data_IF_809534565627
#
_entry.id   IF_809534565627
#
_cell.length_a   1.000
_cell.length_b   1.000
_cell.length_c   1.000
_cell.angle_alpha   90.00
_cell.angle_beta   90.00
_cell.angle_gamma   90.00
#
_symmetry.space_group_name_H-M   'P 1'
#
loop_
_entity.id
_entity.type
_entity.pdbx_description
1 polymer ?
#
# COMPACT_ATOMS: atom_id res chain seq x y z
N UNK A 1 -2.60 0.63 28.05
CA UNK A 1 -3.10 0.99 27.19
C UNK A 1 -2.99 -0.23 25.99
N UNK A 2 -3.79 -1.02 25.45
CA UNK A 2 -3.26 -1.67 24.12
C UNK A 2 -2.44 -1.22 23.00
N UNK A 3 -1.24 -1.54 22.77
CA UNK A 3 -0.48 -0.67 21.67
C UNK A 3 -1.41 -1.01 20.40
N UNK A 4 -1.88 0.27 19.44
CA UNK A 4 -2.38 -0.41 18.27
C UNK A 4 -1.72 -0.98 17.41
N UNK A 5 -0.70 -1.46 17.24
CA UNK A 5 0.45 -1.22 16.64
C UNK A 5 0.55 -3.05 16.29
N UNK A 6 -0.36 -3.30 17.49
CA UNK A 6 0.62 -5.00 17.70
C UNK A 6 0.10 -5.78 16.94
N UNK A 7 -0.87 -5.47 16.28
CA UNK A 7 -1.68 -6.48 15.14
C UNK A 7 -1.38 -6.17 13.70
N UNK A 8 -0.33 -4.74 13.56
CA UNK A 8 0.25 -4.45 12.49
C UNK A 8 1.62 -5.84 12.34
N UNK A 9 2.37 -5.67 13.15
CA UNK A 9 3.64 -6.72 13.41
C UNK A 9 2.68 -7.91 13.51
N UNK A 10 1.75 -8.42 13.73
CA UNK A 10 1.56 -10.13 13.22
C UNK A 10 1.20 -10.09 11.97
N UNK A 11 0.91 -8.76 11.41
CA UNK A 11 0.43 -9.02 9.88
C UNK A 11 1.65 -8.66 8.98
N UNK A 12 3.06 -8.14 9.62
CA UNK A 12 4.15 -8.11 8.22
C UNK A 12 4.65 -9.31 9.06
N UNK A 13 4.62 -10.01 10.08
CA UNK A 13 5.29 -11.56 10.44
C UNK A 13 4.78 -12.56 9.53
N UNK A 14 3.22 -12.43 8.98
CA UNK A 14 2.67 -13.62 8.58
C UNK A 14 2.87 -13.13 7.11
N UNK A 15 2.93 -11.95 6.57
CA UNK A 15 3.28 -11.89 5.31
C UNK A 15 4.23 -12.75 4.45
N UNK A 16 4.23 -13.19 3.05
CA UNK A 16 5.08 -14.05 2.16
C UNK A 16 5.49 -12.96 1.35
N UNK A 17 6.60 -12.43 1.79
CA UNK A 17 7.93 -11.63 0.16
C UNK A 17 7.88 -12.62 -1.04
N UNK A 18 7.86 -11.64 -2.20
CA UNK A 18 7.66 -12.01 -3.20
C UNK A 18 8.07 -11.26 -4.38
N UNK A 19 8.47 -9.91 -3.93
CA UNK A 19 8.73 -9.34 -4.98
C UNK A 19 10.21 -8.42 -3.86
N UNK A 20 11.32 -8.08 -4.59
CA UNK A 20 11.90 -6.86 -3.97
C UNK A 20 12.15 -5.71 -4.81
N UNK A 21 11.99 -4.62 -4.28
CA UNK A 21 12.90 -3.26 -5.13
C UNK A 21 14.45 -3.28 -4.80
N UNK A 22 15.36 -2.85 -5.64
CA UNK A 22 16.41 -3.30 -5.30
C UNK A 22 16.98 -1.29 -5.85
N UNK A 23 16.48 -1.20 -6.16
CA UNK A 23 16.73 0.00 -6.68
C UNK A 23 16.04 1.29 -7.85
N UNK A 24 15.80 2.24 -8.28
CA UNK A 24 15.38 2.99 -9.03
C UNK A 24 16.35 3.87 -10.02
N UNK A 25 16.05 3.64 -11.47
CA UNK A 25 16.70 4.77 -12.37
C UNK A 25 15.93 5.61 -12.71
N UNK A 26 15.82 6.72 -12.40
CA UNK A 26 15.30 8.01 -13.61
C UNK A 26 15.09 7.55 -15.29
N UNK A 27 13.99 7.84 -15.89
CA UNK A 27 13.93 7.47 -16.98
C UNK A 27 12.57 7.69 -16.67
N UNK A 28 11.55 9.12 -18.15
CA UNK A 28 10.79 9.16 -18.27
C UNK A 28 10.08 8.44 -19.46
N UNK A 29 9.21 7.79 -19.45
CA UNK A 29 8.13 6.48 -19.39
C UNK A 29 6.75 7.40 -19.70
N UNK A 30 5.66 6.67 -20.45
CA UNK A 30 4.17 6.71 -20.18
C UNK A 30 3.80 5.38 -20.65
N UNK A 31 2.44 4.88 -20.57
CA UNK A 31 1.85 3.62 -20.94
C UNK A 31 0.92 4.17 -21.94
N UNK A 32 0.83 3.91 -22.73
CA UNK A 32 -0.51 3.90 -23.69
C UNK A 32 -1.79 2.85 -23.10
N UNK A 33 -3.03 3.87 -23.07
CA UNK A 33 -3.97 3.29 -22.66
C UNK A 33 -5.19 3.57 -23.72
N UNK A 34 -6.15 2.77 -23.10
CA UNK A 34 -7.64 3.53 -24.50
C UNK A 34 -8.33 4.34 -24.05
N UNK A 35 -8.16 4.99 -23.20
CA UNK A 35 -8.83 6.40 -22.68
C UNK A 35 -7.52 7.00 -22.53
N UNK A 36 -7.56 8.70 -23.61
CA UNK A 36 -6.92 9.60 -23.26
C UNK A 36 -6.14 10.29 -22.38
N UNK A 37 -7.40 10.19 -21.61
CA UNK A 37 -7.46 10.56 -19.99
C UNK A 37 -7.04 9.92 -19.05
N UNK A 38 -6.49 8.60 -19.26
CA UNK A 38 -6.48 7.67 -18.32
C UNK A 38 -5.33 8.23 -17.38
N UNK A 39 -5.00 8.30 -15.78
CA UNK A 39 -4.35 9.04 -15.12
C UNK A 39 -3.18 7.96 -14.81
N UNK A 40 -3.30 6.54 -15.45
CA UNK A 40 -2.40 5.47 -15.20
C UNK A 40 -1.47 5.58 -16.65
N UNK A 41 -1.31 6.57 -17.66
CA UNK A 41 -0.71 7.17 -18.71
C UNK A 41 0.60 7.25 -18.30
N UNK A 42 1.01 8.66 -17.46
CA UNK A 42 1.78 9.16 -17.30
C UNK A 42 1.99 10.73 -17.27
N UNK A 43 3.09 11.65 -17.27
CA UNK A 43 4.45 10.76 -17.14
C UNK A 43 5.12 10.12 -16.27
N UNK A 44 5.97 9.01 -16.05
CA UNK A 44 6.62 8.46 -15.50
C UNK A 44 8.11 8.55 -15.39
N UNK A 45 8.72 8.86 -13.92
CA UNK A 45 9.87 9.48 -13.90
C UNK A 45 10.94 8.26 -13.48
N UNK A 46 10.60 7.16 -12.98
CA UNK A 46 11.03 6.06 -12.74
C UNK A 46 10.99 4.51 -13.24
N UNK A 47 11.67 3.86 -13.28
CA UNK A 47 12.04 2.49 -13.59
C UNK A 47 12.92 1.60 -12.89
N UNK A 48 11.96 0.67 -11.93
CA UNK A 48 12.66 0.38 -10.99
C UNK A 48 13.27 -1.15 -11.29
N UNK A 49 14.07 -1.10 -10.60
CA UNK A 49 15.19 -2.25 -10.79
C UNK A 49 14.76 -3.24 -9.58
N UNK A 50 13.95 -4.74 -10.07
CA UNK A 50 13.39 -6.06 -9.26
C UNK A 50 13.61 -7.05 -8.92
N UNK A 51 13.71 -7.87 -7.57
CA UNK A 51 13.77 -9.25 -8.18
C UNK A 51 12.41 -9.98 -7.42
N UNK A 52 11.96 -10.68 -8.39
CA UNK A 52 11.02 -11.78 -7.96
C UNK A 52 11.62 -12.67 -6.94
N UNK A 53 11.22 -12.56 -5.80
CA UNK A 53 11.16 -13.62 -4.56
C UNK A 53 10.69 -14.73 -4.51
N UNK A 54 9.40 -14.84 -4.85
CA UNK A 54 8.51 -15.66 -5.25
C UNK A 54 7.45 -15.89 -5.93
N UNK A 55 7.44 -16.54 -7.67
CA UNK A 55 6.77 -16.21 -8.81
C UNK A 55 5.26 -16.89 -8.52
N UNK A 56 5.46 -18.07 -7.11
CA UNK A 56 4.02 -18.82 -7.47
C UNK A 56 2.85 -17.08 -6.30
N UNK A 57 3.45 -16.62 -5.10
CA UNK A 57 3.34 -15.87 -4.95
C UNK A 57 2.57 -14.67 -5.42
N UNK A 58 3.46 -14.31 -6.56
CA UNK A 58 3.05 -13.23 -7.05
C UNK A 58 2.23 -13.43 -8.73
N UNK A 59 1.65 -14.93 -8.75
CA UNK A 59 1.07 -15.33 -9.85
C UNK A 59 -0.17 -15.46 -9.02
N UNK A 60 -0.74 -16.00 -7.71
CA UNK A 60 -1.56 -16.87 -7.28
C UNK A 60 -2.82 -16.02 -7.40
N UNK A 61 -3.69 -16.38 -7.38
CA UNK A 61 -5.21 -15.83 -7.80
C UNK A 61 -5.39 -15.99 -6.34
N UNK A 62 -6.98 -14.98 -6.12
CA UNK A 62 -7.57 -14.92 -4.33
C UNK A 62 -7.50 -13.19 -4.15
N UNK A 63 -8.40 -13.24 -3.16
CA UNK A 63 -8.10 -12.14 -2.64
C UNK A 63 -7.00 -11.70 -1.60
N UNK A 64 -6.49 -10.71 -1.85
CA UNK A 64 -4.81 -10.42 -1.06
C UNK A 64 -4.50 -9.33 -0.54
N UNK A 65 -3.92 -8.88 1.01
CA UNK A 65 -3.45 -8.03 1.46
C UNK A 65 -1.70 -8.21 0.99
N UNK A 66 -1.77 -7.00 0.62
CA UNK A 66 -0.11 -6.69 -0.16
C UNK A 66 0.25 -5.19 1.01
N UNK A 67 1.57 -5.55 1.27
CA UNK A 67 2.69 -4.66 2.13
C UNK A 67 3.79 -3.91 1.54
N UNK A 68 3.97 -2.94 1.56
CA UNK A 68 5.58 -2.66 0.88
C UNK A 68 6.06 -2.27 2.47
N UNK A 69 7.22 -2.62 2.72
CA UNK A 69 8.39 -2.63 3.86
C UNK A 69 9.71 -1.99 2.97
N UNK A 70 10.29 -1.13 4.04
CA UNK A 70 11.38 -0.59 4.14
C UNK A 70 12.96 -1.42 4.27
N UNK A 71 13.87 -1.47 4.38
CA UNK A 71 15.15 -2.39 5.13
C UNK A 71 14.81 -2.64 6.88
N UNK A 72 14.05 -1.45 7.54
CA UNK A 72 13.77 -1.53 8.60
C UNK A 72 12.71 -2.11 9.05
N UNK A 73 12.45 -2.90 8.29
CA UNK A 73 10.44 -3.69 8.38
C UNK A 73 9.51 -2.74 8.51
N UNK A 74 9.49 -1.37 8.33
CA UNK A 74 9.12 -0.40 8.74
C UNK A 74 7.34 -0.41 7.10
N UNK A 75 6.27 -0.60 7.66
CA UNK A 75 5.23 -0.37 6.66
C UNK A 75 5.50 0.54 6.05
N UNK A 76 5.83 0.91 4.33
CA UNK A 76 5.32 2.25 3.79
C UNK A 76 3.94 1.65 2.90
N UNK A 77 3.69 1.31 2.84
CA UNK A 77 2.39 0.59 1.68
C UNK A 77 1.74 -0.70 2.03
N UNK A 78 0.27 0.02 2.13
CA UNK A 78 -0.70 -1.62 2.35
C UNK A 78 -1.35 -1.07 1.26
N UNK A 79 -1.90 -2.11 0.53
CA UNK A 79 -3.17 -2.48 -0.58
C UNK A 79 -3.67 -3.92 -0.24
N UNK A 80 -5.12 -3.54 -0.92
CA UNK A 80 -5.85 -4.90 -1.63
C UNK A 80 -5.83 -5.19 -2.97
N UNK A 81 -6.15 -6.50 -3.05
CA UNK A 81 -7.12 -6.78 -4.32
C UNK A 81 -7.92 -8.05 -4.37
N UNK A 82 -9.39 -8.04 -4.45
CA UNK A 82 -9.81 -8.69 -4.25
C UNK A 82 -9.71 -10.30 -5.72
N UNK A 83 -8.24 -10.30 -6.43
CA UNK A 83 -8.63 -11.37 -7.32
C UNK A 83 -7.18 -11.25 -7.86
N UNK A 84 -5.59 -10.79 -7.70
CA UNK A 84 -4.68 -11.10 -7.44
C UNK A 84 -3.50 -10.11 -7.76
N UNK A 85 -2.73 -10.33 -7.44
CA UNK A 85 -1.27 -9.40 -7.15
C UNK A 85 -1.07 -8.99 -8.26
N UNK A 86 -1.04 -9.70 -9.83
CA UNK A 86 -0.69 -9.28 -11.01
C UNK A 86 -1.72 -8.40 -11.01
N UNK A 87 -2.41 -7.81 -10.72
CA UNK A 87 -4.05 -6.77 -10.97
C UNK A 87 -2.89 -5.67 -10.40
N UNK A 88 -2.55 -5.17 -9.19
CA UNK A 88 -1.83 -4.52 -8.48
C UNK A 88 -0.31 -4.38 -9.05
N UNK A 89 0.31 -5.13 -8.55
CA UNK A 89 1.90 -4.53 -9.48
C UNK A 89 2.18 -6.02 -10.85
N UNK A 90 2.67 -5.09 -11.60
CA UNK A 90 3.08 -5.60 -12.94
C UNK A 90 3.73 -4.86 -13.86
N UNK A 91 3.62 -5.78 -14.75
CA UNK A 91 5.10 -5.46 -15.75
C UNK A 91 4.27 -4.70 -17.13
N UNK A 92 4.34 -3.44 -16.75
CA UNK A 92 3.77 -2.04 -17.95
C UNK A 92 4.84 -2.34 -19.16
N UNK A 93 4.38 -1.93 -20.41
CA UNK A 93 4.89 -1.85 -21.85
C UNK A 93 5.34 -0.32 -21.55
N UNK A 94 6.82 -0.09 -21.85
CA UNK A 94 7.08 1.18 -21.87
C UNK A 94 7.22 2.11 -23.05
N UNK A 95 6.51 3.40 -22.91
CA UNK A 95 6.56 4.02 -24.32
C UNK A 95 7.25 5.26 -23.99
N UNK A 96 7.95 6.08 -25.54
CA UNK A 96 8.82 7.29 -25.21
C UNK A 96 7.58 8.39 -24.83
N UNK A 97 8.06 9.56 -23.80
CA UNK A 97 6.90 10.86 -23.58
C UNK A 97 6.90 11.73 -25.24
N UNK A 98 5.35 12.06 -25.37
CA UNK A 98 5.34 12.52 -26.38
C UNK A 98 5.07 11.84 -27.53
N UNK A 99 5.77 11.04 -28.29
CA UNK A 99 5.64 10.63 -29.36
C UNK A 99 4.94 8.91 -29.45
N UNK A 100 4.55 8.59 -28.11
CA UNK A 100 4.00 7.13 -28.01
C UNK A 100 4.82 6.06 -28.32
N UNK A 101 6.09 6.46 -29.11
CA UNK A 101 6.91 4.95 -29.69
C UNK A 101 7.58 4.16 -28.43
N UNK A 102 6.91 2.82 -29.14
CA UNK A 102 7.69 1.51 -27.86
C UNK A 102 8.75 1.62 -27.78
N UNK A 103 9.38 1.38 -26.20
CA UNK A 103 11.02 1.88 -25.99
C UNK A 103 11.54 0.02 -25.53
N UNK A 104 10.86 -0.85 -26.26
CA UNK A 104 10.57 -2.38 -26.47
C UNK A 104 11.47 -2.88 -24.70
N UNK A 105 10.81 -2.02 -23.97
CA UNK A 105 11.16 -2.50 -22.17
C UNK A 105 10.06 -2.34 -21.60
N UNK A 106 9.98 -3.23 -20.65
CA UNK A 106 8.98 -3.37 -19.64
C UNK A 106 9.44 -2.98 -18.09
N UNK A 107 8.22 -2.31 -17.62
CA UNK A 107 9.37 -1.42 -16.00
C UNK A 107 7.80 -2.19 -14.85
N UNK A 108 8.71 -2.44 -13.76
CA UNK A 108 7.39 -2.53 -13.24
C UNK A 108 6.40 -1.65 -12.67
N UNK A 109 5.57 -1.26 -12.39
CA UNK A 109 4.31 -0.81 -12.55
C UNK A 109 3.32 -0.99 -11.18
N UNK A 110 2.62 -0.34 -9.98
CA UNK A 110 2.00 -0.70 -9.38
C UNK A 110 0.12 0.40 -10.03
N UNK A 111 -0.75 -0.27 -10.09
CA UNK A 111 -1.73 0.32 -10.73
C UNK A 111 -2.38 1.47 -10.10
N UNK A 112 -2.64 1.57 -9.21
CA UNK A 112 -3.23 2.41 -8.14
C UNK A 112 -2.27 3.85 -7.51
N UNK A 113 -0.97 3.10 -7.54
CA UNK A 113 -0.13 3.95 -5.72
C UNK A 113 1.47 4.07 -6.63
N UNK A 114 1.36 4.00 -7.97
CA UNK A 114 2.91 4.51 -8.53
C UNK A 114 3.08 5.95 -8.33
N UNK A 115 2.20 6.92 -8.62
CA UNK A 115 2.33 8.11 -8.67
C UNK A 115 2.93 8.69 -6.97
N UNK A 116 2.63 7.65 -5.75
CA UNK A 116 2.89 7.88 -4.13
C UNK A 116 4.50 7.09 -4.23
N UNK A 117 4.27 6.08 -5.03
CA UNK A 117 5.84 4.84 -4.59
C UNK A 117 6.90 6.28 -5.78
N UNK A 118 6.91 7.02 -6.49
CA UNK A 118 7.86 7.69 -7.34
C UNK A 118 7.94 9.33 -6.34
N UNK A 119 7.29 9.38 -5.51
CA UNK A 119 7.15 10.53 -4.37
C UNK A 119 8.36 10.41 -3.46
N UNK A 120 7.91 9.30 -2.64
CA UNK A 120 9.36 8.47 -1.76
C UNK A 120 10.38 7.89 -2.52
N UNK A 121 10.41 7.90 -3.91
CA UNK A 121 11.66 7.88 -4.94
C UNK A 121 12.39 9.13 -4.91
N UNK A 122 11.79 10.44 -4.77
CA UNK A 122 12.17 11.31 -4.88
C UNK A 122 12.78 12.12 -3.54
N UNK A 123 11.94 11.55 -2.13
CA UNK A 123 12.51 12.34 -1.35
C UNK A 123 13.30 11.40 -0.74
N UNK A 124 14.01 10.45 -1.68
CA UNK A 124 15.44 9.81 -1.24
C UNK A 124 15.31 9.23 0.06
N UNK A 125 14.22 8.16 0.12
CA UNK A 125 13.85 6.66 0.80
C UNK A 125 15.20 5.81 0.80
N UNK A 126 15.44 5.59 1.75
CA UNK A 126 16.71 4.28 1.37
C UNK A 126 16.16 3.20 1.11
N UNK A 127 16.87 2.55 0.05
CA UNK A 127 16.19 0.87 -0.90
C UNK A 127 16.97 0.42 0.42
N UNK A 128 16.68 -1.13 0.20
CA UNK A 128 15.67 -1.95 -0.55
C UNK A 128 14.64 -1.62 -0.18
N UNK A 129 13.19 -2.34 -0.92
CA UNK A 129 12.02 -2.26 -0.28
C UNK A 129 11.66 -3.59 -0.33
N UNK A 130 10.67 -4.35 0.47
CA UNK A 130 10.03 -5.88 0.33
C UNK A 130 8.76 -5.07 -0.05
N UNK A 131 8.20 -6.09 -1.09
CA UNK A 131 6.76 -6.25 -0.94
C UNK A 131 6.44 -7.53 -0.58
N UNK A 132 5.31 -7.86 0.21
CA UNK A 132 5.12 -9.09 0.66
C UNK A 132 3.27 -9.20 0.48
N UNK A 133 2.54 -10.30 0.78
CA UNK A 133 1.71 -10.57 0.15
C UNK A 133 1.35 -11.91 1.84
N UNK A 134 -0.10 -11.44 1.75
CA UNK A 134 -1.24 -12.62 2.93
C UNK A 134 -2.22 -12.45 2.06
N UNK A 135 -2.54 -13.81 1.49
CA UNK A 135 -3.99 -14.20 1.04
C UNK A 135 -4.86 -14.63 2.14
N UNK A 136 -6.01 -14.45 1.39
CA UNK A 136 -7.46 -14.65 2.59
C UNK A 136 -7.41 -15.87 3.34
N UNK A 137 -7.25 -16.97 3.03
CA UNK A 137 -7.15 -18.25 4.42
C UNK A 137 -5.85 -18.12 5.18
N UNK A 138 -4.79 -17.65 5.03
CA UNK A 138 -4.24 -16.82 6.00
C UNK A 138 -3.96 -15.68 6.60
N UNK A 139 -4.89 -14.46 6.01
CA UNK A 139 -5.18 -13.39 6.81
C UNK A 139 -6.80 -13.78 7.73
N UNK A 140 -7.59 -15.05 7.44
CA UNK A 140 -8.61 -15.35 8.35
C UNK A 140 -8.00 -15.85 9.22
N UNK A 141 -7.19 -16.84 9.37
CA UNK A 141 -6.58 -17.75 10.75
C UNK A 141 -5.75 -16.58 11.29
N UNK A 142 -4.96 -16.01 10.85
CA UNK A 142 -4.13 -14.66 11.38
C UNK A 142 -5.44 -13.75 12.37
N UNK A 143 -6.30 -13.05 11.72
CA UNK A 143 -7.70 -12.44 12.34
C UNK A 143 -7.96 -13.07 13.37
N UNK A 144 -8.41 -14.64 13.35
CA UNK A 144 -8.68 -15.47 14.24
C UNK A 144 -7.75 -15.79 15.70
N UNK A 145 -6.88 -15.91 15.53
CA UNK A 145 -5.95 -16.22 16.28
C UNK A 145 -5.53 -14.79 17.37
N UNK A 146 -5.11 -13.74 16.23
CA UNK A 146 -4.67 -12.08 16.95
C UNK A 146 -6.32 -11.68 17.58
N UNK A 147 -6.92 -12.01 17.01
CA UNK A 147 -8.39 -10.89 18.33
C UNK A 147 -8.48 -9.82 17.60
N UNK A 148 -9.02 -9.66 18.93
CA UNK A 148 -9.38 -7.80 19.06
C UNK A 148 -9.85 -6.75 17.58
N UNK A 149 -8.93 -6.13 16.87
CA UNK A 149 -9.67 -5.41 15.63
C UNK A 149 -9.75 -6.30 14.71
N UNK A 150 -8.45 -7.16 14.31
CA UNK A 150 -8.59 -7.93 13.43
C UNK A 150 -9.95 -8.92 13.50
N UNK A 151 -9.98 -9.69 14.40
CA UNK A 151 -11.49 -10.39 14.60
C UNK A 151 -12.60 -9.70 14.31
N UNK A 152 -12.89 -7.89 14.45
CA UNK A 152 -13.37 -7.46 13.98
C UNK A 152 -13.79 -7.37 12.44
N UNK A 153 -12.52 -7.15 12.06
CA UNK A 153 -12.58 -7.12 10.72
C UNK A 153 -12.61 -8.11 10.04
N UNK A 154 -12.57 -9.32 10.04
CA UNK A 154 -13.11 -10.71 10.51
C UNK A 154 -14.54 -11.02 10.28
N UNK A 155 -15.51 -10.39 11.40
CA UNK A 155 -17.04 -10.35 11.34
C UNK A 155 -17.49 -9.44 10.48
N UNK A 156 -17.29 -8.77 10.07
CA UNK A 156 -17.38 -7.51 8.84
C UNK A 156 -17.19 -8.24 7.77
N UNK A 157 -16.35 -8.64 7.45
CA UNK A 157 -16.03 -9.56 5.99
C UNK A 157 -17.29 -10.58 5.97
N UNK A 158 -17.43 -11.65 6.82
CA UNK A 158 -18.68 -12.27 6.91
C UNK A 158 -20.10 -11.98 6.95
N UNK A 159 -20.16 -10.82 7.17
CA UNK A 159 -21.46 -9.50 7.08
C UNK A 159 -21.55 -9.48 5.88
N UNK A 160 -20.85 -9.73 4.74
CA UNK A 160 -20.94 -9.37 3.51
C UNK A 160 -20.42 -8.09 3.16
N UNK A 161 -20.03 -7.12 4.17
CA UNK A 161 -20.02 -5.77 4.03
C UNK A 161 -18.54 -5.43 2.64
N UNK A 162 -17.63 -6.16 2.67
CA UNK A 162 -16.68 -5.89 1.89
C UNK A 162 -16.46 -7.17 2.40
N UNK A 163 -14.52 -7.61 1.19
CA UNK A 163 -13.43 -8.37 1.21
C UNK A 163 -12.90 -7.84 2.51
N UNK A 164 -12.21 -9.52 3.61
CA UNK A 164 -11.47 -8.89 4.80
C UNK A 164 -9.93 -8.46 4.40
N UNK A 165 -9.87 -8.82 3.54
CA UNK A 165 -8.12 -7.66 2.80
C UNK A 165 -8.61 -6.00 2.93
N UNK A 166 -9.78 -5.88 2.60
CA UNK A 166 -9.74 -4.07 2.45
C UNK A 166 -10.39 -3.61 4.21
N UNK A 167 -10.96 -4.50 4.97
CA UNK A 167 -11.47 -4.00 5.88
C UNK A 167 -9.92 -3.88 7.05
N UNK A 168 -8.84 -5.29 6.75
CA UNK A 168 -7.44 -4.38 7.17
C UNK A 168 -6.87 -3.54 6.78
N UNK A 169 -6.98 -3.54 5.36
CA UNK A 169 -6.15 -2.63 4.85
C UNK A 169 -6.69 -1.28 5.70
N UNK A 170 -8.17 -0.97 5.50
CA UNK A 170 -8.67 0.05 6.27
C UNK A 170 -8.25 0.19 7.66
N UNK A 171 -8.14 -0.48 8.71
CA UNK A 171 -7.20 -0.57 9.77
C UNK A 171 -6.05 -0.38 9.59
N UNK A 172 -5.32 -0.75 8.93
CA UNK A 172 -3.50 -0.07 9.28
C UNK A 172 -3.45 1.32 8.37
N UNK A 173 -4.16 1.63 7.75
CA UNK A 173 -4.36 2.62 6.65
C UNK A 173 -4.53 4.03 8.23
N UNK A 174 -5.54 3.45 9.50
CA UNK A 174 -6.00 4.15 10.43
C UNK A 174 -4.84 4.52 11.25
N UNK A 175 -3.56 3.75 11.05
CA UNK A 175 -2.49 3.41 12.00
C UNK A 175 -1.73 4.93 11.30
N UNK A 176 -1.94 5.58 10.39
CA UNK A 176 -1.11 7.09 9.98
C UNK A 176 -1.43 8.21 11.67
N UNK A 177 -2.60 8.16 12.30
CA UNK A 177 -3.03 8.85 12.97
C UNK A 177 -1.79 8.62 14.29
N UNK A 178 -1.19 7.41 14.41
CA UNK A 178 -0.38 6.74 14.98
C UNK A 178 1.14 7.07 14.92
N UNK A 179 1.20 7.68 13.70
CA UNK A 179 2.38 8.01 12.91
C UNK A 179 2.85 7.21 12.31
N UNK A 180 2.33 6.25 11.24
CA UNK A 180 2.71 5.11 10.67
C UNK A 180 2.89 5.96 9.25
N UNK A 181 4.42 6.36 8.53
CA UNK A 181 4.65 6.63 7.42
C UNK A 181 4.19 6.07 5.86
N UNK A 182 3.11 5.88 5.95
CA UNK A 182 2.21 5.77 4.62
C UNK A 182 2.34 6.42 3.92
N UNK A 183 2.66 6.27 2.28
CA UNK A 183 3.05 6.76 0.86
C UNK A 183 1.45 6.59 0.30
N UNK A 184 0.37 5.66 0.77
CA UNK A 184 -0.73 5.86 0.33
C UNK A 184 -1.86 6.45 1.26
N UNK A 185 -1.65 7.88 1.98
CA UNK A 185 -2.60 8.26 2.90
C UNK A 185 -3.83 9.06 2.02
N UNK A 186 -3.54 8.91 0.37
CA UNK A 186 -4.86 10.25 0.05
C UNK A 186 -5.90 8.98 -0.06
N UNK A 187 -5.99 7.59 -0.23
CA UNK A 187 -6.90 7.03 0.33
C UNK A 187 -7.67 7.06 1.77
N UNK A 188 -7.47 7.37 2.65
CA UNK A 188 -8.11 8.08 3.72
C UNK A 188 -8.52 9.43 3.96
N UNK A 189 -9.25 9.52 2.73
CA UNK A 189 -9.88 10.94 2.79
C UNK A 189 -10.95 10.97 4.19
N UNK A 190 -10.76 11.51 4.97
CA UNK A 190 -11.43 12.14 6.00
C UNK A 190 -11.54 13.88 5.43
N UNK A 191 -12.55 13.83 4.21
CA UNK A 191 -12.82 15.39 4.45
C UNK A 191 -12.62 15.76 5.94
N UNK A 192 -11.79 17.03 6.34
CA UNK A 192 -12.06 17.27 7.41
C UNK A 192 -13.33 17.91 7.54
N UNK A 193 -14.08 17.69 8.45
CA UNK A 193 -15.44 18.72 8.60
C UNK A 193 -14.48 19.78 9.24
N UNK A 194 -14.83 21.07 8.71
CA UNK A 194 -14.21 22.05 9.72
C UNK A 194 -14.98 22.65 11.17
N UNK A 195 -16.07 21.94 11.64
CA UNK A 195 -17.09 22.41 12.50
C UNK A 195 -16.84 21.52 13.56
N UNK A 196 -15.30 20.84 13.60
CA UNK A 196 -14.91 20.57 14.92
C UNK A 196 -13.71 21.37 15.94
N UNK A 197 -14.44 22.68 16.28
CA UNK A 197 -13.19 23.65 17.30
C UNK A 197 -13.31 23.00 18.64
N UNK A 198 -12.35 22.88 18.52
CA UNK A 198 -11.58 22.32 19.79
C UNK A 198 -11.72 23.50 20.85
N UNK A 199 -12.68 23.56 21.84
CA UNK A 199 -12.65 24.66 22.81
C UNK A 199 -11.57 24.49 23.52
N UNK A 200 -10.40 25.03 23.03
CA UNK A 200 -9.51 25.21 24.23
C UNK A 200 -9.58 26.87 24.91
N UNK A 201 -10.53 26.59 25.80
CA UNK A 201 -10.72 27.80 27.33
C UNK A 201 -9.94 27.43 28.36
N UNK A 202 -8.79 27.60 28.49
CA UNK A 202 -7.80 28.11 29.33
C UNK A 202 -8.02 28.58 30.86
N UNK A 203 -8.77 27.91 31.73
CA UNK A 203 -8.86 28.23 32.92
C UNK A 203 -7.61 29.11 33.49
N UNK A 204 -7.46 29.94 33.91
CA UNK A 204 -6.02 30.46 34.63
C UNK A 204 -6.35 30.54 36.23
N UNK A 205 -5.39 29.50 36.98
CA UNK A 205 -5.76 29.88 38.91
C UNK A 205 -4.94 28.52 39.45
N UNK A 206 -4.44 28.47 40.11
CA UNK A 206 -4.07 28.30 40.92
C UNK A 206 -2.95 27.66 41.44
N UNK A 207 -1.85 28.94 41.63
CA UNK A 207 -0.77 28.61 42.38
C UNK A 207 -0.08 28.77 43.96
N UNK A 208 0.00 27.98 44.54
CA UNK A 208 0.50 27.97 46.19
C UNK A 208 1.40 29.03 46.11
#
# INVERSE_FOLDING_TARGET
MVDPTAPLLAIVAEAVPFLRIDGVQRRDWCRVMRAARDPRIGPWRYVARYTVLDQSTWDAPGEVLYLVTDAAARVRLVGESGSRLKGRWKLAPMFELGTRRPMGQRALFHSSAWRSIEAAFDGGEPMPFTVSAIFRPQLEALCRREGGVLAGALERARAGQRDLAHHVETYVCGLVACGLPLWNIAKTGSKRDPTVRVDTTLHPGIQI
#
